data_IF_467662950861
#
_entry.id   IF_467662950861
#
_cell.length_a   1.000
_cell.length_b   1.000
_cell.length_c   1.000
_cell.angle_alpha   90.00
_cell.angle_beta   90.00
_cell.angle_gamma   90.00
#
_symmetry.space_group_name_H-M   'P 1'
#
loop_
_entity.id
_entity.type
_entity.pdbx_description
1 polymer ?
#
# COMPACT_ATOMS: atom_id res chain seq x y z
N UNK A 1 -10.24 -14.59 -28.35
CA UNK A 1 -9.05 -14.90 -28.06
C UNK A 1 -9.01 -15.38 -26.17
N UNK A 2 -8.78 -16.72 -25.67
CA UNK A 2 -8.75 -17.01 -24.38
C UNK A 2 -6.81 -16.86 -24.25
N UNK A 3 -6.57 -15.90 -23.77
CA UNK A 3 -5.36 -15.53 -23.49
C UNK A 3 -4.90 -16.84 -22.75
N UNK A 4 -3.54 -17.26 -23.10
CA UNK A 4 -2.70 -18.59 -22.29
C UNK A 4 -2.73 -17.77 -20.72
N UNK A 5 -3.26 -18.73 -19.72
CA UNK A 5 -3.24 -18.81 -18.27
C UNK A 5 -1.40 -18.66 -18.05
N UNK A 6 -1.21 -18.03 -17.34
CA UNK A 6 0.52 -17.82 -16.62
C UNK A 6 0.04 -19.04 -14.91
N UNK A 7 0.77 -19.28 -14.61
CA UNK A 7 1.93 -19.84 -13.84
C UNK A 7 1.70 -18.93 -12.51
N UNK A 8 0.69 -18.25 -12.34
CA UNK A 8 0.62 -17.11 -11.05
C UNK A 8 -0.77 -17.12 -10.09
N UNK A 9 -0.61 -17.56 -8.79
CA UNK A 9 -1.55 -17.30 -7.60
C UNK A 9 -1.43 -15.86 -7.48
N UNK A 10 -2.71 -14.87 -8.01
CA UNK A 10 -2.95 -13.33 -7.33
C UNK A 10 -3.27 -13.40 -6.14
N UNK A 11 -2.95 -12.54 -4.75
CA UNK A 11 -3.46 -12.64 -3.50
C UNK A 11 -3.87 -11.76 -3.27
N UNK A 12 -4.83 -11.33 -2.95
CA UNK A 12 -5.66 -9.58 -2.22
C UNK A 12 -6.38 -10.27 -0.93
N UNK A 13 -6.08 -9.08 0.01
CA UNK A 13 -6.60 -9.20 0.96
C UNK A 13 -8.04 -8.40 0.96
N UNK A 14 -9.02 -8.06 1.38
CA UNK A 14 -9.99 -7.17 1.75
C UNK A 14 -10.91 -6.71 2.90
N UNK A 15 -11.28 -6.60 2.89
CA UNK A 15 -12.55 -5.77 3.96
C UNK A 15 -13.36 -4.50 3.29
N UNK A 16 -14.76 -4.74 2.64
CA UNK A 16 -15.49 -3.81 2.46
C UNK A 16 -15.22 -3.06 0.88
N UNK A 17 -14.85 -3.75 0.40
CA UNK A 17 -13.70 -3.09 -1.16
C UNK A 17 -15.01 -3.45 -2.74
N UNK A 18 -16.32 -3.33 -2.34
CA UNK A 18 -17.27 -3.59 -3.26
C UNK A 18 -16.79 -2.58 -4.47
N UNK A 19 -16.68 -1.46 -4.59
CA UNK A 19 -16.45 -0.44 -5.55
C UNK A 19 -15.22 -0.80 -6.21
N UNK A 20 -14.36 -1.44 -5.66
CA UNK A 20 -12.96 -1.54 -6.16
C UNK A 20 -12.56 -2.61 -6.71
N UNK A 21 -12.92 -4.03 -6.11
CA UNK A 21 -12.17 -5.31 -6.39
C UNK A 21 -13.09 -5.71 -7.67
N UNK A 22 -14.13 -5.66 -8.36
CA UNK A 22 -14.07 -5.89 -9.60
C UNK A 22 -13.30 -5.54 -10.29
N UNK A 23 -12.36 -3.98 -10.68
CA UNK A 23 -11.57 -4.13 -11.60
C UNK A 23 -10.60 -4.53 -11.18
N UNK A 24 -9.88 -4.52 -10.02
CA UNK A 24 -8.78 -5.47 -9.72
C UNK A 24 -8.26 -6.96 -10.08
N UNK A 25 -10.02 -7.66 -10.06
CA UNK A 25 -10.52 -9.31 -10.67
C UNK A 25 -9.62 -9.09 -12.03
N UNK A 26 -10.56 -7.96 -12.23
CA UNK A 26 -10.82 -8.27 -14.26
C UNK A 26 -9.46 -8.29 -14.93
N UNK A 27 -8.65 -7.48 -14.44
CA UNK A 27 -7.01 -7.20 -14.48
C UNK A 27 -6.26 -8.49 -14.38
N UNK A 28 -6.57 -9.70 -13.49
CA UNK A 28 -5.99 -10.76 -13.34
C UNK A 28 -6.03 -12.22 -14.30
N UNK A 29 -7.27 -11.58 -15.52
CA UNK A 29 -7.39 -12.59 -16.64
C UNK A 29 -6.87 -13.85 -17.17
N UNK A 30 -5.56 -13.56 -16.75
CA UNK A 30 -4.64 -14.45 -17.11
C UNK A 30 -3.81 -15.18 -16.07
N UNK A 31 -3.94 -15.13 -14.57
CA UNK A 31 -4.34 -15.43 -13.60
C UNK A 31 -4.75 -16.90 -13.51
N UNK A 32 -3.55 -18.22 -13.61
CA UNK A 32 -4.82 -19.42 -12.95
C UNK A 32 -5.19 -19.68 -11.62
N UNK A 33 -4.87 -18.76 -10.28
CA UNK A 33 -5.59 -18.59 -9.24
C UNK A 33 -5.57 -17.40 -9.06
N UNK A 34 -6.26 -16.96 -8.58
CA UNK A 34 -7.10 -15.94 -7.63
C UNK A 34 -7.68 -15.92 -6.18
N UNK A 35 -6.13 -15.87 -5.00
CA UNK A 35 -7.03 -16.15 -3.40
C UNK A 35 -7.31 -14.73 -2.99
N UNK A 36 -8.02 -14.99 -2.70
CA UNK A 36 -9.14 -13.61 -2.26
C UNK A 36 -9.36 -13.61 -0.36
N UNK A 37 -8.48 -12.93 0.31
CA UNK A 37 -9.09 -13.25 1.52
C UNK A 37 -9.75 -11.75 2.45
N UNK A 38 -10.96 -12.45 2.82
CA UNK A 38 -11.91 -11.41 3.20
C UNK A 38 -11.83 -11.29 4.63
N UNK A 39 -12.13 -10.32 5.48
CA UNK A 39 -11.82 -10.07 7.00
C UNK A 39 -13.11 -9.53 7.81
N UNK A 40 -14.30 -9.77 6.88
CA UNK A 40 -15.07 -10.15 7.33
C UNK A 40 -16.54 -8.70 6.61
N UNK A 41 -16.30 -8.56 5.46
CA UNK A 41 -16.89 -7.64 4.88
C UNK A 41 -18.36 -7.83 5.03
N UNK A 42 -18.98 -6.33 5.04
CA UNK A 42 -20.34 -5.92 5.40
C UNK A 42 -21.28 -5.27 4.26
N UNK A 43 -20.42 -5.02 3.34
CA UNK A 43 -20.92 -4.80 2.05
C UNK A 43 -21.16 -5.63 0.66
N UNK A 44 -21.22 -5.34 -0.06
CA UNK A 44 -21.49 -6.42 -1.03
C UNK A 44 -20.11 -7.24 -1.57
N UNK A 45 -19.31 -7.09 -1.24
CA UNK A 45 -17.75 -7.38 -1.27
C UNK A 45 -18.25 -8.72 -1.71
N UNK A 46 -18.96 -9.41 -0.65
CA UNK A 46 -18.87 -11.09 -1.03
C UNK A 46 -19.75 -11.93 -2.43
N UNK A 47 -20.82 -10.75 -2.54
CA UNK A 47 -21.55 -10.78 -3.51
C UNK A 47 -20.74 -11.43 -4.91
N UNK A 48 -20.16 -10.00 -5.09
CA UNK A 48 -19.77 -9.52 -6.47
C UNK A 48 -18.42 -10.64 -6.39
N UNK A 49 -18.07 -11.33 -5.48
CA UNK A 49 -16.91 -12.34 -5.58
C UNK A 49 -17.88 -14.00 -5.70
N UNK A 50 -18.69 -13.96 -5.25
CA UNK A 50 -19.43 -15.23 -5.90
C UNK A 50 -20.10 -14.86 -7.56
N UNK A 51 -20.35 -13.90 -7.67
CA UNK A 51 -20.88 -13.54 -9.32
C UNK A 51 -19.50 -14.05 -10.26
N UNK A 52 -18.30 -13.18 -9.58
CA UNK A 52 -17.22 -13.71 -10.67
C UNK A 52 -16.98 -15.20 -10.91
N UNK A 53 -17.30 -16.01 -9.54
CA UNK A 53 -16.76 -17.56 -9.31
C UNK A 53 -17.72 -18.03 -9.98
N UNK A 54 -19.30 -17.96 -10.49
CA UNK A 54 -20.48 -18.24 -11.31
C UNK A 54 -19.56 -18.01 -12.77
N UNK A 55 -19.32 -16.69 -12.77
CA UNK A 55 -18.79 -16.47 -13.96
C UNK A 55 -17.41 -17.30 -14.98
N UNK A 56 -16.97 -18.42 -13.84
CA UNK A 56 -15.65 -18.96 -14.28
C UNK A 56 -14.63 -18.77 -14.31
N UNK A 57 -14.59 -17.81 -13.27
CA UNK A 57 -13.11 -16.89 -12.51
C UNK A 57 -12.42 -17.72 -12.13
N UNK A 58 -10.69 -18.28 -11.22
CA UNK A 58 -10.39 -18.82 -10.54
C UNK A 58 -10.42 -18.43 -9.21
N UNK A 59 -11.08 -17.87 -8.83
CA UNK A 59 -11.39 -17.33 -7.04
C UNK A 59 -11.35 -18.48 -6.32
N UNK A 60 -10.59 -18.34 -5.30
CA UNK A 60 -10.89 -18.89 -3.75
C UNK A 60 -11.17 -18.08 -3.27
N UNK A 61 -11.67 -17.70 -2.34
CA UNK A 61 -12.22 -16.89 -1.26
C UNK A 61 -12.53 -17.84 0.01
N UNK A 62 -11.55 -16.88 1.00
CA UNK A 62 -11.32 -17.31 2.34
C UNK A 62 -11.62 -16.24 3.37
N UNK A 63 -12.52 -16.53 4.04
CA UNK A 63 -12.70 -15.96 5.62
C UNK A 63 -11.82 -15.85 6.28
N UNK A 64 -10.77 -14.88 6.81
CA UNK A 64 -9.79 -14.77 7.89
C UNK A 64 -10.45 -13.66 8.75
N UNK A 65 -10.58 -14.14 9.94
CA UNK A 65 -10.26 -12.68 10.70
C UNK A 65 -9.34 -11.24 10.42
N UNK A 66 -9.24 -10.16 11.04
CA UNK A 66 -8.30 -9.56 10.75
C UNK A 66 -6.91 -10.09 12.06
N UNK A 67 -5.84 -10.17 11.50
CA UNK A 67 -4.40 -10.50 12.05
C UNK A 67 -2.93 -9.14 11.84
N UNK A 68 -4.01 -8.19 11.43
CA UNK A 68 -2.93 -7.46 11.02
C UNK A 68 -2.24 -7.26 9.45
N UNK A 69 -2.26 -6.10 9.13
CA UNK A 69 -1.63 -6.28 7.53
C UNK A 69 -0.42 -7.44 7.10
N UNK A 70 0.71 -7.29 8.22
CA UNK A 70 1.59 -8.19 7.52
C UNK A 70 1.18 -9.65 7.59
N UNK A 71 0.57 -10.07 8.59
CA UNK A 71 0.13 -11.12 9.03
C UNK A 71 -1.31 -11.61 8.07
N UNK A 72 -1.88 -10.47 8.00
CA UNK A 72 -2.92 -11.20 6.98
C UNK A 72 -2.90 -11.35 5.28
N UNK A 73 -1.64 -10.50 4.94
CA UNK A 73 -0.61 -10.78 3.87
C UNK A 73 -0.37 -11.93 3.53
N UNK A 74 0.48 -12.30 4.63
CA UNK A 74 1.48 -13.68 4.85
C UNK A 74 0.44 -14.82 4.60
N UNK A 75 -0.98 -14.59 5.30
CA UNK A 75 -1.58 -15.55 5.60
C UNK A 75 -2.57 -15.91 3.63
N UNK A 76 -2.48 -14.55 3.18
CA UNK A 76 -3.03 -14.77 2.04
C UNK A 76 -1.92 -15.48 0.61
N UNK A 77 -0.60 -14.96 1.29
CA UNK A 77 0.45 -15.14 0.10
C UNK A 77 0.77 -16.88 0.54
N UNK A 78 0.74 -17.46 1.86
CA UNK A 78 0.64 -19.03 1.77
C UNK A 78 -0.27 -20.07 1.28
N UNK A 79 -1.47 -19.47 1.16
CA UNK A 79 -2.68 -19.93 0.68
C UNK A 79 -2.03 -20.41 -1.10
N UNK A 80 -1.43 -19.54 -1.56
CA UNK A 80 -0.84 -19.44 -2.98
C UNK A 80 -0.24 -20.83 -3.18
N UNK A 81 -0.93 -21.06 -4.34
CA UNK A 81 -0.80 -22.96 -5.11
C UNK A 81 0.38 -22.55 -6.29
N UNK A 82 0.40 -21.27 -7.07
CA UNK A 82 0.96 -21.91 -8.43
C UNK A 82 2.64 -20.97 -8.28
N UNK A 83 3.66 -21.76 -9.04
CA UNK A 83 4.87 -21.09 -8.97
C UNK A 83 5.15 -19.36 -8.63
N UNK A 84 4.36 -18.73 -9.29
CA UNK A 84 4.49 -17.43 -8.97
C UNK A 84 3.40 -16.76 -7.89
N UNK A 85 4.03 -15.70 -6.68
CA UNK A 85 2.79 -15.18 -6.03
C UNK A 85 2.54 -13.56 -6.45
N UNK A 86 1.75 -13.23 -6.73
CA UNK A 86 1.47 -11.73 -7.08
C UNK A 86 0.80 -11.18 -6.09
N UNK A 87 1.40 -10.02 -5.16
CA UNK A 87 0.53 -9.26 -4.05
C UNK A 87 -0.07 -8.09 -5.18
N UNK A 88 -1.17 -7.94 -4.88
CA UNK A 88 -2.08 -6.46 -5.44
C UNK A 88 -3.03 -6.45 -4.26
N UNK A 89 -3.55 -5.17 -4.33
CA UNK A 89 -4.41 -4.64 -3.26
C UNK A 89 -5.61 -4.46 -4.02
N UNK A 90 -6.78 -4.65 -3.18
CA UNK A 90 -8.18 -4.52 -4.25
C UNK A 90 -8.53 -3.67 -4.66
N UNK A 91 -7.43 -2.25 -4.63
CA UNK A 91 -7.94 -1.01 -5.20
C UNK A 91 -6.82 -0.97 -6.21
N UNK A 92 -5.68 -2.05 -6.40
CA UNK A 92 -5.28 -2.08 -7.76
C UNK A 92 -5.21 -2.33 -8.76
N UNK A 93 -4.98 -2.42 -10.10
CA UNK A 93 -4.96 -2.92 -11.03
C UNK A 93 -4.19 -2.62 -12.18
N UNK A 94 -3.28 -3.87 -13.20
CA UNK A 94 -2.60 -4.16 -14.05
C UNK A 94 -2.45 -2.88 -14.86
N UNK A 95 -2.20 -2.46 -15.40
CA UNK A 95 -1.78 -1.64 -16.94
C UNK A 95 -1.53 -2.54 -18.02
N UNK A 96 -1.81 -2.19 -19.23
CA UNK A 96 -1.55 -3.01 -20.47
C UNK A 96 -0.13 -3.12 -20.54
N UNK A 97 0.75 -2.31 -20.08
CA UNK A 97 2.49 -2.76 -20.68
C UNK A 97 2.28 -3.91 -19.05
N UNK A 98 1.85 -3.59 -17.90
CA UNK A 98 2.61 -4.53 -16.72
C UNK A 98 2.15 -6.13 -17.61
N UNK A 99 0.25 -6.31 -18.04
CA UNK A 99 -0.20 -7.43 -18.59
C UNK A 99 0.51 -8.30 -19.88
N UNK A 100 1.09 -7.37 -20.33
CA UNK A 100 1.61 -7.65 -21.54
C UNK A 100 3.23 -8.25 -20.93
N UNK A 101 3.65 -7.68 -19.81
CA UNK A 101 5.41 -8.32 -19.82
C UNK A 101 5.05 -9.57 -18.76
N UNK A 102 3.91 -9.88 -18.04
CA UNK A 102 4.29 -10.68 -17.25
C UNK A 102 4.77 -12.15 -17.71
N UNK A 103 4.26 -12.88 -18.87
CA UNK A 103 4.73 -13.72 -19.41
C UNK A 103 6.10 -13.80 -19.28
N UNK A 104 7.33 -12.94 -19.47
CA UNK A 104 8.17 -12.56 -19.33
C UNK A 104 8.87 -12.40 -18.04
N UNK A 105 8.38 -12.19 -17.38
CA UNK A 105 8.71 -12.02 -15.91
C UNK A 105 8.52 -14.30 -15.21
N UNK A 106 7.41 -14.28 -15.54
CA UNK A 106 7.22 -15.82 -15.00
C UNK A 106 8.51 -16.85 -15.40
N UNK A 107 8.78 -16.30 -16.56
CA UNK A 107 9.76 -17.80 -17.56
C UNK A 107 11.44 -16.90 -17.10
N UNK A 108 11.50 -15.83 -16.08
CA UNK A 108 12.55 -15.85 -15.70
C UNK A 108 13.49 -17.06 -15.02
N UNK A 109 14.67 -16.94 -14.97
CA UNK A 109 15.91 -17.77 -14.64
C UNK A 109 15.25 -18.29 -12.74
N UNK A 110 15.84 -19.26 -12.76
CA UNK A 110 15.79 -19.62 -11.52
C UNK A 110 16.35 -18.71 -10.40
N UNK A 111 17.43 -18.45 -10.24
CA UNK A 111 17.90 -17.23 -9.36
C UNK A 111 17.44 -16.00 -9.05
N UNK A 112 16.62 -15.53 -10.03
CA UNK A 112 15.41 -14.52 -9.86
C UNK A 112 13.82 -14.72 -8.86
N UNK A 113 14.26 -14.12 -7.76
CA UNK A 113 13.26 -14.52 -6.26
C UNK A 113 12.28 -13.81 -6.78
N UNK A 114 12.08 -12.31 -7.19
CA UNK A 114 11.18 -11.47 -7.48
C UNK A 114 11.18 -10.33 -8.36
N UNK A 115 10.41 -9.86 -8.23
CA UNK A 115 10.16 -8.74 -9.22
C UNK A 115 9.72 -7.16 -8.22
N UNK A 116 10.46 -6.47 -8.31
CA UNK A 116 9.55 -5.03 -7.76
C UNK A 116 8.94 -4.64 -9.48
N UNK A 117 7.57 -3.84 -8.69
CA UNK A 117 6.61 -3.42 -9.64
C UNK A 117 6.34 -2.22 -8.89
N UNK A 118 6.25 -1.56 -10.24
CA UNK A 118 6.14 0.28 -10.16
C UNK A 118 4.52 0.57 -9.79
N UNK A 119 4.37 1.53 -8.83
CA UNK A 119 2.79 1.80 -8.47
C UNK A 119 2.48 3.19 -8.81
N UNK A 120 1.68 3.43 -9.52
CA UNK A 120 1.35 4.45 -9.95
C UNK A 120 -0.36 5.37 -9.79
N UNK A 121 -0.21 6.55 -8.77
CA UNK A 121 -1.57 6.97 -8.13
C UNK A 121 -2.32 7.53 -8.81
N UNK A 122 -3.97 7.67 -8.41
CA UNK A 122 -4.62 8.76 -9.18
C UNK A 122 -4.79 9.38 -8.29
N UNK A 123 -4.42 10.99 -9.10
CA UNK A 123 -5.35 12.33 -8.58
C UNK A 123 -6.52 12.79 -8.96
N UNK A 124 -6.96 13.15 -8.15
CA UNK A 124 -8.42 13.72 -8.71
C UNK A 124 -7.70 15.14 -9.35
N UNK A 125 -9.09 15.09 -10.61
CA UNK A 125 -8.82 16.24 -11.36
C UNK A 125 -7.79 16.13 -12.39
N UNK A 126 -6.91 14.90 -12.00
CA UNK A 126 -5.32 14.50 -13.30
C UNK A 126 -5.26 13.16 -14.11
N UNK A 127 -5.86 12.12 -13.09
CA UNK A 127 -5.95 11.00 -13.60
C UNK A 127 -4.68 10.19 -12.98
N UNK A 128 -4.27 8.90 -13.68
CA UNK A 128 -3.18 8.51 -13.08
C UNK A 128 -1.86 9.55 -13.20
N UNK A 129 -1.30 9.70 -12.08
CA UNK A 129 0.33 10.41 -12.54
C UNK A 129 0.99 9.55 -13.82
N UNK A 130 1.99 10.18 -14.64
CA UNK A 130 3.03 9.77 -15.45
C UNK A 130 3.68 8.60 -14.79
N UNK A 131 4.87 8.15 -15.73
CA UNK A 131 5.21 7.25 -15.11
C UNK A 131 6.62 7.83 -14.85
N UNK A 132 7.37 8.04 -13.66
CA UNK A 132 8.45 8.64 -13.56
C UNK A 132 7.96 9.89 -12.22
N UNK A 133 6.59 9.54 -11.94
CA UNK A 133 6.05 10.60 -11.31
C UNK A 133 5.81 10.15 -9.96
N UNK A 134 5.94 10.86 -9.10
CA UNK A 134 5.84 9.95 -7.61
C UNK A 134 5.41 8.71 -7.49
N UNK A 135 6.37 7.73 -8.29
CA UNK A 135 6.86 6.57 -8.01
C UNK A 135 6.89 5.92 -7.04
N UNK A 136 6.30 4.55 -6.65
CA UNK A 136 7.20 4.01 -5.90
C UNK A 136 7.09 2.47 -6.10
N UNK A 137 8.17 1.40 -6.15
CA UNK A 137 8.44 0.66 -6.48
C UNK A 137 8.24 -0.36 -5.08
N UNK A 138 7.53 -1.42 -5.51
CA UNK A 138 7.80 -2.66 -4.77
C UNK A 138 7.82 -3.84 -4.76
N UNK A 139 8.16 -4.54 -4.18
CA UNK A 139 8.49 -6.21 -4.43
C UNK A 139 6.92 -6.99 -4.08
N UNK A 140 6.30 -7.31 -5.52
CA UNK A 140 4.95 -7.80 -6.03
C UNK A 140 4.79 -9.11 -6.36
N UNK A 141 6.12 -9.33 -7.11
CA UNK A 141 5.52 -11.05 -8.04
C UNK A 141 6.78 -11.41 -7.32
N UNK A 142 6.75 -12.49 -6.85
CA UNK A 142 7.74 -13.10 -5.90
C UNK A 142 7.33 -15.14 -6.24
N UNK A 143 8.85 -15.64 -6.71
CA UNK A 143 8.55 -17.18 -6.35
C UNK A 143 7.88 -17.66 -5.19
N UNK A 144 7.58 -18.83 -5.25
CA UNK A 144 6.83 -19.43 -4.13
C UNK A 144 7.71 -19.92 -3.31
N UNK A 145 7.79 -19.55 -1.60
CA UNK A 145 8.51 -20.15 -0.60
C UNK A 145 9.99 -19.15 -0.91
N UNK A 146 9.96 -18.48 -1.46
CA UNK A 146 11.20 -17.47 -1.53
C UNK A 146 10.90 -15.90 -1.01
N UNK A 147 9.94 -16.00 -0.39
CA UNK A 147 9.73 -14.49 0.01
C UNK A 147 8.87 -14.86 1.03
N UNK A 148 8.99 -13.76 2.51
CA UNK A 148 7.88 -13.28 3.27
C UNK A 148 7.82 -12.14 3.63
N UNK A 149 6.26 -11.77 4.52
CA UNK A 149 6.29 -10.58 5.35
C UNK A 149 7.09 -10.40 6.79
N UNK A 150 7.54 -9.58 6.84
CA UNK A 150 8.54 -9.40 8.48
C UNK A 150 6.90 -8.74 9.45
N UNK A 151 6.68 -9.94 10.06
CA UNK A 151 5.38 -10.04 10.96
C UNK A 151 5.83 -9.08 12.15
N UNK A 152 7.07 -8.65 12.58
CA UNK A 152 7.33 -7.84 13.70
C UNK A 152 6.88 -6.05 12.89
N UNK A 153 7.01 -6.07 11.80
CA UNK A 153 6.10 -4.73 11.44
C UNK A 153 5.21 -4.31 11.52
N UNK A 154 4.69 -3.33 12.71
CA UNK A 154 3.27 -3.07 12.73
C UNK A 154 2.97 -1.76 11.47
N UNK A 155 3.59 -1.39 10.65
CA UNK A 155 3.74 -0.29 10.13
C UNK A 155 4.71 -0.21 8.73
N UNK A 156 3.88 -0.36 7.59
CA UNK A 156 5.29 -0.42 6.24
C UNK A 156 5.58 -1.58 6.23
N UNK A 157 4.49 -2.61 6.34
CA UNK A 157 4.72 -4.18 5.91
C UNK A 157 5.22 -4.06 4.37
N UNK A 158 6.20 -5.10 4.07
CA UNK A 158 7.41 -4.89 2.96
C UNK A 158 7.16 -6.53 2.93
N UNK A 159 6.83 -7.23 1.49
CA UNK A 159 7.49 -8.25 1.04
C UNK A 159 9.10 -8.47 1.05
N UNK A 160 9.46 -9.27 1.59
CA UNK A 160 10.77 -9.63 1.39
C UNK A 160 11.10 -10.42 0.83
N UNK A 161 12.37 -10.95 -0.26
CA UNK A 161 12.99 -11.69 -0.41
C UNK A 161 14.07 -12.78 0.31
N UNK A 162 13.63 -13.50 0.74
CA UNK A 162 14.52 -14.70 1.68
C UNK A 162 15.91 -15.09 1.32
N UNK A 163 16.26 -14.87 0.00
CA UNK A 163 17.72 -15.07 -0.72
C UNK A 163 17.67 -14.82 -2.10
N UNK A 164 18.05 -14.18 -2.86
CA UNK A 164 18.15 -14.28 -4.03
C UNK A 164 18.35 -12.85 -5.08
N UNK A 165 17.88 -12.82 -5.52
CA UNK A 165 18.15 -11.82 -6.87
C UNK A 165 16.45 -11.15 -7.09
N UNK A 166 16.25 -9.80 -6.83
CA UNK A 166 14.71 -9.26 -6.65
C UNK A 166 15.28 -8.42 -7.99
N UNK A 167 14.74 -7.88 -9.16
CA UNK A 167 14.90 -7.46 -10.39
C UNK A 167 13.62 -6.29 -10.01
N UNK A 168 13.73 -4.94 -10.70
CA UNK A 168 12.64 -4.40 -10.84
C UNK A 168 12.31 -4.64 -12.45
N UNK A 169 10.60 -4.67 -12.49
CA UNK A 169 9.80 -5.46 -13.59
C UNK A 169 10.65 -4.62 -14.94
N UNK A 170 10.45 -2.85 -14.93
CA UNK A 170 10.46 -2.27 -16.22
C UNK A 170 10.05 -1.55 -16.13
N UNK A 171 9.25 -2.25 -17.54
CA UNK A 171 7.96 -1.71 -18.21
C UNK A 171 7.22 -2.15 -17.09
N UNK A 172 5.66 -1.36 -17.35
CA UNK A 172 4.03 -1.34 -16.68
C UNK A 172 4.39 -0.67 -14.96
N UNK A 173 2.93 -1.23 -14.46
CA UNK A 173 2.78 -0.38 -13.64
C UNK A 173 1.31 -0.86 -12.73
N UNK A 174 1.22 -1.07 -11.68
CA UNK A 174 0.10 -1.35 -10.83
C UNK A 174 -0.34 0.36 -10.52
N UNK A 175 -2.15 0.12 -11.53
CA UNK A 175 -2.81 1.28 -11.11
C UNK A 175 -3.59 1.87 -9.98
N UNK A 176 -2.92 2.40 -9.21
CA UNK A 176 -3.96 2.28 -8.05
C UNK A 176 -5.12 3.58 -8.29
N UNK A 177 -6.22 2.85 -8.11
CA UNK A 177 -7.60 3.80 -8.31
C UNK A 177 -8.01 3.81 -6.79
N UNK A 178 -8.05 4.64 -5.90
CA UNK A 178 -8.67 5.19 -4.55
C UNK A 178 -8.62 6.95 -4.47
N UNK A 179 -9.61 7.19 -5.31
CA UNK A 179 -9.44 8.73 -5.64
C UNK A 179 -9.99 8.98 -3.71
N UNK A 180 -8.93 9.39 -3.40
CA UNK A 180 -9.02 9.87 -1.78
C UNK A 180 -9.76 11.25 -1.98
N UNK A 181 -10.70 12.11 -1.59
CA UNK A 181 -11.12 13.37 -1.14
C UNK A 181 -10.20 14.13 -0.40
N UNK A 182 -10.16 15.38 -0.15
CA UNK A 182 -8.91 15.87 1.05
C UNK A 182 -9.56 15.53 2.61
N UNK A 183 -10.90 15.53 3.01
CA UNK A 183 -10.96 15.02 4.39
C UNK A 183 -10.52 13.78 4.40
N UNK A 184 -10.89 12.66 3.67
CA UNK A 184 -10.49 11.43 4.02
C UNK A 184 -8.89 11.51 3.79
N UNK A 185 -8.23 12.10 2.97
CA UNK A 185 -6.55 12.06 2.99
C UNK A 185 -5.99 12.87 4.61
N UNK A 186 -6.81 13.95 4.88
CA UNK A 186 -6.32 14.42 6.32
C UNK A 186 -6.63 13.49 7.48
N UNK A 187 -7.73 12.60 7.42
CA UNK A 187 -7.69 11.73 8.30
C UNK A 187 -6.76 10.82 8.47
N UNK A 188 -6.38 10.68 7.07
CA UNK A 188 -5.45 9.36 7.19
C UNK A 188 -4.56 10.09 7.71
N UNK A 189 -3.31 10.99 7.31
CA UNK A 189 -2.55 11.63 7.87
C UNK A 189 -2.10 12.04 9.25
N UNK A 190 -3.69 12.32 9.66
CA UNK A 190 -3.94 12.70 11.23
C UNK A 190 -3.40 11.12 11.68
N UNK A 191 -3.63 10.29 11.54
CA UNK A 191 -3.95 9.16 11.90
C UNK A 191 -2.52 8.66 12.04
N UNK A 192 -2.03 8.62 10.84
CA UNK A 192 -0.19 7.88 10.33
C UNK A 192 0.74 8.98 11.22
N UNK A 193 0.54 10.22 11.65
CA UNK A 193 1.43 10.96 12.42
C UNK A 193 1.26 10.77 13.15
N UNK A 194 -0.02 10.42 14.36
CA UNK A 194 -0.24 9.45 15.39
C UNK A 194 0.46 8.65 15.49
N UNK A 195 0.82 8.05 14.68
CA UNK A 195 1.39 6.14 15.40
C UNK A 195 2.84 6.54 15.19
N UNK A 196 3.33 7.54 13.82
CA UNK A 196 4.79 8.03 13.96
C UNK A 196 5.03 8.48 15.23
N UNK A 197 4.11 9.62 15.50
CA UNK A 197 4.55 10.46 17.06
C UNK A 197 5.16 9.69 18.10
N UNK A 198 4.12 8.62 18.30
CA UNK A 198 3.86 7.83 19.60
C UNK A 198 5.08 6.53 19.20
N UNK A 199 5.69 6.14 18.14
CA UNK A 199 6.77 5.56 17.84
C UNK A 199 8.00 5.83 18.49
N UNK A 200 8.09 7.43 17.96
CA UNK A 200 9.23 8.49 18.19
C UNK A 200 9.63 8.81 19.56
N UNK A 201 8.42 9.01 20.28
CA UNK A 201 8.18 9.63 21.62
C UNK A 201 8.75 7.94 22.29
N UNK A 202 8.15 7.23 22.07
CA UNK A 202 8.77 5.64 23.12
C UNK A 202 9.99 5.56 22.51
N UNK A 203 11.09 5.48 21.26
CA UNK A 203 11.66 5.97 21.44
C UNK A 203 13.31 7.08 22.03
N UNK A 204 12.43 7.86 22.27
CA UNK A 204 13.30 8.92 23.23
C UNK A 204 13.22 10.12 22.58
N UNK A 205 13.02 10.41 21.01
CA UNK A 205 13.22 11.08 20.17
C UNK A 205 12.39 12.36 20.79
N UNK A 206 13.06 13.57 21.59
CA UNK A 206 12.57 15.02 21.86
C UNK A 206 12.11 16.12 20.56
N UNK A 207 10.98 16.80 21.15
CA UNK A 207 10.68 17.75 19.83
C UNK A 207 12.25 18.46 19.74
N UNK A 208 11.96 18.89 18.71
CA UNK A 208 12.79 19.98 17.71
C UNK A 208 12.08 21.25 17.02
N UNK A 209 11.83 22.20 17.45
CA UNK A 209 11.02 23.48 16.61
C UNK A 209 11.66 23.76 15.54
N UNK A 210 12.75 23.44 15.16
CA UNK A 210 13.69 24.40 13.91
C UNK A 210 12.70 22.87 12.94
N UNK A 211 12.53 21.83 13.21
CA UNK A 211 11.82 20.47 12.69
C UNK A 211 10.48 20.25 12.25
N UNK A 212 9.74 21.17 13.18
CA UNK A 212 8.14 21.36 12.83
C UNK A 212 8.16 22.60 12.06
N UNK A 213 8.76 23.91 11.75
CA UNK A 213 8.97 24.53 10.77
C UNK A 213 9.59 24.33 9.57
N UNK A 214 10.47 23.54 9.48
CA UNK A 214 11.56 22.90 7.87
C UNK A 214 10.73 21.85 7.67
N UNK A 215 10.68 20.72 8.53
CA UNK A 215 10.24 19.67 7.81
C UNK A 215 9.31 19.68 6.80
N UNK A 216 8.19 20.20 7.18
CA UNK A 216 6.85 20.50 6.56
C UNK A 216 7.18 20.89 5.12
N UNK A 217 7.82 21.37 4.93
CA UNK A 217 8.63 22.62 3.73
C UNK A 217 9.00 21.62 2.53
N UNK A 218 10.59 21.18 3.51
CA UNK A 218 11.53 20.24 3.07
C UNK A 218 10.53 18.79 2.08
N UNK A 219 9.70 18.50 3.23
CA UNK A 219 8.94 17.26 2.58
C UNK A 219 7.88 17.69 1.46
N UNK A 220 7.25 18.78 1.69
CA UNK A 220 6.71 19.47 0.39
C UNK A 220 7.57 19.49 -1.19
N UNK A 221 8.65 20.24 -0.70
CA UNK A 221 9.74 20.17 -2.16
C UNK A 221 10.21 19.19 -2.57
N UNK A 222 10.24 17.88 -1.49
CA UNK A 222 10.52 16.93 -1.76
C UNK A 222 9.76 16.21 -2.85
N UNK A 223 8.06 16.13 -2.44
CA UNK A 223 7.17 15.70 -2.94
C UNK A 223 7.16 16.65 -4.29
N UNK A 224 6.89 17.83 -4.37
CA UNK A 224 6.65 18.40 -5.39
C UNK A 224 7.78 18.72 -6.81
N UNK A 225 8.81 18.76 -6.64
CA UNK A 225 9.96 18.96 -7.08
C UNK A 225 11.02 17.29 -7.48
N UNK A 226 11.23 16.53 -6.40
CA UNK A 226 11.98 15.82 -6.39
C UNK A 226 11.03 14.48 -6.88
N UNK A 227 10.29 14.07 -6.35
CA UNK A 227 8.94 13.15 -6.86
C UNK A 227 8.16 13.69 -8.36
N UNK A 228 8.93 15.44 -9.04
CA UNK A 228 7.82 15.85 -9.62
C UNK A 228 6.84 15.36 -9.94
N UNK A 229 5.55 15.76 -8.61
CA UNK A 229 4.29 16.03 -8.75
C UNK A 229 3.80 17.41 -9.71
N UNK A 230 4.93 18.49 -9.59
CA UNK A 230 5.06 19.60 -10.68
C UNK A 230 4.07 19.35 -12.30
N UNK A 231 5.01 17.92 -12.21
CA UNK A 231 4.25 17.41 -13.44
C UNK A 231 3.04 17.31 -13.59
N UNK A 232 1.54 16.83 -12.59
CA UNK A 232 0.47 16.76 -12.31
C UNK A 232 -0.42 18.34 -12.12
N UNK A 233 0.90 19.57 -12.40
CA UNK A 233 -0.24 20.60 -12.03
C UNK A 233 -0.91 20.84 -11.06
N UNK A 234 -2.18 21.41 -10.94
CA UNK A 234 -2.79 21.98 -9.86
C UNK A 234 -2.80 21.04 -8.86
N UNK A 235 -3.38 19.60 -8.91
CA UNK A 235 -3.60 18.28 -8.28
C UNK A 235 -2.19 17.89 -7.97
N UNK A 236 -1.45 18.04 -8.88
CA UNK A 236 0.18 17.77 -8.16
C UNK A 236 0.42 18.62 -6.47
N UNK A 237 0.14 20.03 -7.25
CA UNK A 237 0.65 20.71 -6.36
C UNK A 237 -0.40 20.51 -4.50
N UNK A 238 -1.64 20.05 -5.10
CA UNK A 238 -2.48 19.70 -3.41
C UNK A 238 -1.68 18.54 -2.54
N UNK A 239 -1.47 17.82 -3.69
CA UNK A 239 -0.94 16.03 -3.04
C UNK A 239 0.03 16.67 -2.44
N UNK A 240 1.52 17.18 -2.99
CA UNK A 240 1.77 17.30 -2.13
C UNK A 240 1.84 18.39 -0.98
N UNK A 241 0.95 19.24 -1.03
CA UNK A 241 0.19 20.17 0.59
C UNK A 241 -0.39 18.96 1.78
N UNK A 242 -1.04 18.24 1.07
CA UNK A 242 -1.94 17.39 2.26
C UNK A 242 -0.96 16.82 2.68
N UNK A 243 0.03 15.96 1.79
CA UNK A 243 1.73 15.21 1.82
C UNK A 243 2.55 15.71 3.53
N UNK A 244 2.62 16.71 3.20
CA UNK A 244 3.34 17.46 4.22
C UNK A 244 2.59 17.74 5.47
N UNK A 245 1.56 18.19 4.91
CA UNK A 245 0.62 18.09 6.42
C UNK A 245 0.88 16.72 7.85
N UNK A 246 1.12 15.50 7.07
CA UNK A 246 1.81 14.68 8.36
C UNK A 246 2.93 14.67 8.40
N UNK A 247 4.13 15.37 7.70
CA UNK A 247 4.82 16.00 8.57
C UNK A 247 5.09 16.91 9.44
N UNK A 248 4.24 17.99 9.73
CA UNK A 248 4.04 19.13 10.15
C UNK A 248 3.50 18.17 11.74
N UNK A 249 1.82 17.16 11.09
CA UNK A 249 1.51 16.38 12.43
C UNK A 249 2.40 16.20 13.61
N UNK A 250 3.26 15.10 12.38
CA UNK A 250 4.53 14.53 13.70
C UNK A 250 5.24 14.88 14.72
N UNK A 251 5.51 16.18 13.72
CA UNK A 251 6.67 16.99 14.83
C UNK A 251 6.08 17.66 16.04
N UNK A 252 4.81 18.19 15.56
CA UNK A 252 3.80 18.77 16.59
C UNK A 252 3.10 17.53 17.50
N UNK A 253 3.11 16.65 17.46
CA UNK A 253 2.81 15.77 18.19
C UNK A 253 3.86 14.84 19.44
N UNK A 254 4.91 15.03 18.66
CA UNK A 254 5.83 14.62 19.66
C UNK A 254 6.29 15.72 20.46
N UNK A 255 6.26 17.16 19.99
CA UNK A 255 5.91 18.45 20.72
C UNK A 255 4.79 18.71 21.82
N UNK A 256 3.85 17.89 21.67
CA UNK A 256 3.16 18.39 23.24
C UNK A 256 2.90 17.21 23.68
N UNK A 257 3.28 16.33 23.34
CA UNK A 257 3.24 14.64 24.17
C UNK A 257 4.52 15.11 25.15
N UNK A 258 5.72 15.90 24.87
CA UNK A 258 6.70 16.26 25.73
C UNK A 258 5.88 17.28 26.83
N UNK A 259 5.55 18.56 26.29
CA UNK A 259 5.19 19.26 27.06
C UNK A 259 3.72 18.71 28.28
N UNK A 260 2.87 17.75 27.56
CA UNK A 260 2.08 17.04 28.47
C UNK A 260 2.75 16.34 29.82
N UNK A 261 4.37 15.63 29.41
CA UNK A 261 4.87 15.46 30.46
C UNK A 261 5.46 16.09 31.16
N UNK A 262 5.68 17.40 30.91
CA UNK A 262 6.56 18.55 31.87
C UNK A 262 5.67 18.97 32.48
N UNK A 263 4.28 19.46 32.03
CA UNK A 263 3.06 20.09 32.32
C UNK A 263 2.55 19.18 32.66
N UNK A 264 1.70 18.69 33.59
CA UNK A 264 0.43 17.74 33.95
C UNK A 264 -0.40 18.90 33.94
N UNK A 265 -1.62 18.28 33.68
CA UNK A 265 -3.25 18.99 33.72
C UNK A 265 -3.36 19.59 35.00
N UNK A 266 -4.55 20.52 35.38
CA UNK A 266 -4.86 21.60 36.44
C UNK A 266 -4.79 20.29 37.69
N UNK A 267 -5.71 19.02 36.93
CA UNK A 267 -6.48 18.26 37.50
C UNK A 267 -5.36 17.16 38.62
N UNK A 268 -3.60 17.29 37.92
CA UNK A 268 -3.17 17.14 38.46
C UNK A 268 -2.12 17.70 39.27
N UNK A 269 -2.31 18.96 39.78
CA UNK A 269 -1.97 19.88 40.32
C UNK A 269 -2.70 20.25 41.82
N UNK A 270 -3.79 19.85 42.10
CA UNK A 270 -4.71 19.61 42.91
C UNK A 270 -4.93 18.85 43.89
N UNK A 271 -3.91 17.87 43.97
CA UNK A 271 -3.55 16.31 44.68
C UNK A 271 -2.60 16.90 45.65
N UNK A 272 -1.89 17.74 45.25
CA UNK A 272 -0.44 18.51 46.95
C UNK A 272 -1.63 19.72 47.25
N UNK A 273 -2.46 19.03 48.16
CA UNK A 273 -2.41 19.67 49.55
C UNK A 273 -2.55 18.97 50.36
#
# INVERSE_FOLDING_TARGET
>A
MTSEKLPISAFIICQDEEDYLANCIRSLDRCEEIVIVDSGSTDNTTGLVKEFQKAGWPIRFIHQKWLGYAAQKQFALDQCKQPWSLNIDSDERLDEDLRALMPRLVEAEDKVDGWRIRRRAYLIGYGYTPKHVYERSNLRLVRKGRAAYDLTQRVHEGLHASSGVVKEAGRGSLLHYRPLIIDEQILKENKYSTLKADQLFAAGKGPRHVRIIFNPLIYFLRLYFKHRLVLCGFPGFIQAMTGSVYSFLTEAKIYQRHAQVRHPSVDDLDGEK
#
